data_IF_132890629718
#
_entry.id   IF_132890629718
#
_cell.length_a   1.000
_cell.length_b   1.000
_cell.length_c   1.000
_cell.angle_alpha   90.00
_cell.angle_beta   90.00
_cell.angle_gamma   90.00
#
_symmetry.space_group_name_H-M   'P 1'
#
loop_
_entity.id
_entity.type
_entity.pdbx_description
1 polymer ?
#
# COMPACT_ATOMS: atom_id res chain seq x y z
N UNK A 1 12.82 7.41 -11.38
CA UNK A 1 12.29 8.96 -11.06
C UNK A 1 12.92 9.91 -10.26
N UNK A 2 14.04 10.92 -10.56
CA UNK A 2 14.94 11.07 -9.57
C UNK A 2 14.46 12.60 -8.63
N UNK A 3 13.62 13.28 -9.38
CA UNK A 3 12.90 14.28 -8.65
C UNK A 3 11.58 14.56 -8.12
N UNK A 4 11.08 14.89 -7.62
CA UNK A 4 9.69 15.37 -7.14
C UNK A 4 8.93 16.26 -8.45
N UNK A 5 9.29 17.07 -9.04
CA UNK A 5 9.03 17.50 -9.78
C UNK A 5 8.18 16.95 -10.59
N UNK A 6 9.28 16.16 -11.46
CA UNK A 6 9.30 15.08 -12.29
C UNK A 6 7.76 13.91 -12.23
N UNK A 7 7.51 14.42 -11.15
CA UNK A 7 6.63 13.78 -10.59
C UNK A 7 5.03 14.16 -10.15
N UNK A 8 5.19 15.65 -10.29
CA UNK A 8 4.09 16.40 -10.14
C UNK A 8 3.69 16.53 -11.51
N UNK A 9 4.55 16.96 -12.46
CA UNK A 9 3.76 16.98 -13.94
C UNK A 9 3.26 15.91 -14.56
N UNK A 10 4.23 14.67 -14.15
CA UNK A 10 3.53 13.33 -14.64
C UNK A 10 1.96 13.12 -14.35
N UNK A 11 1.51 13.20 -12.80
CA UNK A 11 0.86 13.04 -11.98
C UNK A 11 -0.85 14.10 -12.12
N UNK A 12 -0.07 15.39 -12.63
CA UNK A 12 -0.93 17.15 -12.87
C UNK A 12 -2.10 16.27 -14.58
N UNK A 13 -1.12 15.61 -15.33
CA UNK A 13 -2.26 15.42 -16.11
C UNK A 13 -3.06 14.45 -16.18
N UNK A 14 -3.09 13.62 -15.13
CA UNK A 14 -3.64 12.50 -14.85
C UNK A 14 -4.32 12.96 -13.52
N UNK A 15 -5.46 11.69 -12.72
CA UNK A 15 -6.43 11.96 -11.61
C UNK A 15 -5.37 12.62 -10.56
N UNK A 16 -5.84 13.82 -9.99
CA UNK A 16 -5.44 14.04 -8.55
C UNK A 16 -5.17 12.76 -7.41
N UNK A 17 -4.05 12.19 -7.21
CA UNK A 17 -2.94 10.83 -7.00
C UNK A 17 -1.80 11.03 -6.78
N UNK A 18 -0.96 12.53 -6.58
CA UNK A 18 0.33 12.67 -5.90
C UNK A 18 0.13 14.15 -5.09
N UNK A 19 0.68 14.46 -4.28
CA UNK A 19 1.42 13.84 -3.25
C UNK A 19 0.56 12.62 -2.07
N UNK A 20 1.39 11.37 -1.92
CA UNK A 20 0.88 10.44 -1.53
C UNK A 20 0.80 10.37 0.30
N UNK A 21 -0.13 10.95 1.59
CA UNK A 21 0.47 11.02 2.91
C UNK A 21 0.22 9.68 3.38
N UNK A 22 1.32 9.14 4.02
CA UNK A 22 1.24 7.91 5.03
C UNK A 22 -0.17 7.75 5.82
N UNK A 23 -0.64 6.65 5.61
CA UNK A 23 -1.87 6.71 7.00
C UNK A 23 -1.61 6.87 8.39
N UNK A 24 -0.05 5.90 9.23
CA UNK A 24 0.47 6.26 10.19
C UNK A 24 0.29 7.84 10.58
N UNK A 25 0.78 8.69 9.67
CA UNK A 25 0.82 10.34 9.65
C UNK A 25 -0.35 10.82 9.96
N UNK A 26 -1.42 10.16 9.29
CA UNK A 26 -3.01 10.67 9.81
C UNK A 26 -3.42 10.60 11.42
N UNK A 27 -4.59 11.49 11.72
CA UNK A 27 -5.18 10.99 12.73
C UNK A 27 -5.67 10.13 12.86
N UNK A 28 -6.38 9.09 14.07
CA UNK A 28 -7.04 8.58 14.52
C UNK A 28 -8.82 8.22 13.65
N UNK A 29 -9.45 9.36 13.30
CA UNK A 29 -10.60 10.18 12.97
C UNK A 29 -10.32 9.81 11.38
N UNK A 30 -9.35 10.04 10.06
CA UNK A 30 -9.04 10.11 9.03
C UNK A 30 -8.68 9.20 8.34
N UNK A 31 -7.95 7.80 9.08
CA UNK A 31 -7.29 6.61 8.39
C UNK A 31 -7.24 5.69 9.84
N UNK A 32 -7.25 3.93 9.99
CA UNK A 32 -7.69 3.07 10.59
C UNK A 32 -5.73 3.53 11.16
N UNK A 33 -4.93 3.46 10.13
CA UNK A 33 -3.70 3.86 11.09
C UNK A 33 -2.72 4.41 11.76
N UNK A 34 -3.73 5.45 11.63
CA UNK A 34 -3.59 6.84 12.16
C UNK A 34 -3.54 7.33 13.68
N UNK A 35 -2.83 7.54 14.16
CA UNK A 35 -2.71 7.90 15.39
C UNK A 35 -1.89 7.58 16.97
N UNK A 36 -1.69 7.05 17.80
CA UNK A 36 -0.75 6.95 18.92
C UNK A 36 -0.05 7.94 19.18
N UNK A 37 0.88 8.03 20.19
CA UNK A 37 1.98 8.99 20.44
C UNK A 37 3.44 8.85 19.75
N UNK A 38 3.70 7.23 18.66
CA UNK A 38 4.54 7.00 17.80
C UNK A 38 4.32 6.53 16.86
N UNK A 39 4.42 6.78 15.84
CA UNK A 39 3.95 6.39 14.25
C UNK A 39 4.34 5.18 14.56
N UNK A 40 3.06 3.73 14.85
CA UNK A 40 2.86 2.67 14.33
C UNK A 40 1.66 2.18 14.09
N UNK A 41 1.99 1.05 13.56
CA UNK A 41 0.55 -0.26 13.32
C UNK A 41 0.09 -0.48 14.55
N UNK A 42 -1.20 -0.15 15.41
CA UNK A 42 -1.36 -1.13 16.88
C UNK A 42 -1.51 -2.69 16.73
N UNK A 43 -2.06 -3.03 14.92
CA UNK A 43 -3.04 -4.01 14.67
C UNK A 43 -2.24 -4.52 13.42
N UNK A 44 -2.53 -6.03 13.23
CA UNK A 44 -2.04 -6.58 11.85
C UNK A 44 -2.52 -5.59 10.68
N UNK A 45 -1.85 -5.18 9.53
CA UNK A 45 -1.86 -4.57 8.40
C UNK A 45 -2.83 -5.43 7.70
N UNK A 46 -2.73 -6.53 7.58
CA UNK A 46 -3.13 -7.91 6.69
C UNK A 46 -4.77 -8.09 6.89
N UNK A 47 -5.35 -7.71 6.15
CA UNK A 47 -6.99 -7.18 6.72
C UNK A 47 -8.04 -8.28 5.01
N UNK A 48 -9.26 -8.66 5.82
CA UNK A 48 -9.75 -10.02 5.06
C UNK A 48 -10.28 -8.92 4.33
N UNK A 49 -10.44 -9.67 2.72
CA UNK A 49 -11.61 -9.44 1.87
C UNK A 49 -12.66 -8.44 1.91
N UNK A 50 -13.49 -9.52 2.76
CA UNK A 50 -14.74 -8.63 2.99
C UNK A 50 -14.84 -7.45 4.07
N UNK A 51 -13.78 -7.05 4.37
CA UNK A 51 -14.05 -5.68 5.62
C UNK A 51 -14.70 -4.76 5.12
N UNK A 52 -15.09 -4.18 5.25
CA UNK A 52 -16.45 -3.19 5.22
C UNK A 52 -15.52 -1.67 4.69
N UNK A 53 -15.84 -1.36 3.75
CA UNK A 53 -15.25 0.26 3.52
C UNK A 53 -14.83 0.89 4.94
N UNK A 54 -13.75 1.85 4.60
CA UNK A 54 -12.89 2.02 5.83
C UNK A 54 -11.99 1.18 6.41
N UNK A 55 -12.31 -0.05 6.91
CA UNK A 55 -11.55 -0.87 7.50
C UNK A 55 -10.66 -1.47 6.46
N UNK A 56 -11.16 -1.70 4.87
CA UNK A 56 -10.61 -2.33 4.43
C UNK A 56 -9.05 -1.40 3.90
N UNK A 57 -8.02 -1.23 5.07
CA UNK A 57 -7.25 -0.29 4.17
C UNK A 57 -5.97 -1.31 4.36
N UNK A 58 -4.74 -1.03 4.09
CA UNK A 58 -3.29 -1.99 4.18
C UNK A 58 -3.13 -3.40 3.13
N UNK A 59 -2.71 -4.43 3.80
CA UNK A 59 -2.41 -5.44 2.89
C UNK A 59 -3.88 -6.26 2.90
N UNK A 60 -4.56 -5.87 1.76
CA UNK A 60 -5.64 -6.78 1.92
C UNK A 60 -6.04 -8.21 0.88
N UNK A 61 -6.65 -8.93 1.75
CA UNK A 61 -6.30 -10.39 1.74
C UNK A 61 -5.12 -10.91 1.28
N UNK A 62 -3.72 -10.50 1.46
CA UNK A 62 -3.08 -11.42 1.48
C UNK A 62 -2.62 -12.31 1.70
N UNK A 63 -1.98 -13.48 0.71
CA UNK A 63 -1.88 -14.83 1.25
C UNK A 63 -0.82 -14.90 1.88
N UNK A 64 0.79 -14.10 1.66
CA UNK A 64 2.22 -14.13 2.11
C UNK A 64 2.49 -12.62 2.14
N UNK A 65 3.21 -12.17 3.23
CA UNK A 65 3.84 -10.68 3.60
C UNK A 65 5.29 -11.48 3.38
N UNK A 66 5.95 -10.00 3.37
CA UNK A 66 7.33 -9.73 3.12
C UNK A 66 8.00 -9.67 1.57
N UNK A 67 9.44 -9.44 2.03
CA UNK A 67 10.31 -10.11 0.92
C UNK A 67 9.91 -11.20 0.21
N UNK A 68 9.73 -11.52 -1.67
CA UNK A 68 9.43 -12.43 -2.26
C UNK A 68 11.10 -12.98 -2.47
N UNK A 69 11.24 -13.92 -1.55
CA UNK A 69 12.89 -14.46 -1.78
C UNK A 69 12.36 -16.12 -2.44
N UNK A 70 13.43 -16.41 -3.78
CA UNK A 70 13.26 -17.55 -4.22
C UNK A 70 12.01 -18.17 -5.12
N UNK A 71 11.22 -16.87 -5.49
CA UNK A 71 9.91 -17.39 -6.41
C UNK A 71 9.91 -16.54 -7.52
N UNK A 72 10.91 -15.61 -7.67
CA UNK A 72 11.24 -14.57 -8.80
C UNK A 72 11.03 -15.32 -10.50
N UNK A 73 11.59 -16.51 -10.41
CA UNK A 73 11.76 -17.04 -11.29
C UNK A 73 11.04 -18.02 -11.71
N UNK A 74 10.20 -18.59 -10.42
CA UNK A 74 9.08 -19.44 -10.56
C UNK A 74 7.55 -18.81 -11.11
N UNK A 75 7.35 -17.63 -10.62
CA UNK A 75 6.49 -16.95 -11.74
C UNK A 75 6.83 -16.73 -13.55
N UNK A 76 8.11 -16.10 -14.01
CA UNK A 76 8.23 -16.07 -14.64
C UNK A 76 8.56 -17.42 -15.36
N UNK A 77 8.73 -18.36 -15.07
CA UNK A 77 8.87 -19.43 -15.84
C UNK A 77 7.01 -20.17 -16.28
N UNK A 78 5.83 -19.49 -15.28
CA UNK A 78 4.65 -20.26 -14.94
C UNK A 78 4.08 -18.83 -16.78
N UNK A 79 4.43 -18.08 -16.37
CA UNK A 79 3.89 -17.14 -17.74
C UNK A 79 4.46 -16.90 -18.75
N UNK A 80 5.72 -18.17 -18.87
CA UNK A 80 5.99 -18.43 -20.33
C UNK A 80 5.57 -19.16 -21.09
N UNK A 81 4.58 -20.31 -20.06
CA UNK A 81 4.09 -21.62 -20.47
C UNK A 81 2.76 -21.10 -20.49
N UNK A 82 1.99 -20.20 -20.53
CA UNK A 82 0.79 -20.20 -21.38
C UNK A 82 0.38 -18.87 -22.41
#
# INVERSE_FOLDING_TARGET
MLKAGNAYHKFSVKKNSWPKVHGVAMNPVEHPHGGGNHQNIDHASTVRRDAPPRQKVGLIAARRTGRLCGQATATVVKADKA
#
